data_IF_924608244172
#
_entry.id   IF_924608244172
#
_cell.length_a   1.000
_cell.length_b   1.000
_cell.length_c   1.000
_cell.angle_alpha   90.00
_cell.angle_beta   90.00
_cell.angle_gamma   90.00
#
_symmetry.space_group_name_H-M   'P 1'
#
loop_
_entity.id
_entity.type
_entity.pdbx_description
1 polymer ?
#
# COMPACT_ATOMS: atom_id res chain seq x y z
N UNK A 1 -5.70 13.05 10.60
CA UNK A 1 -5.08 12.19 11.64
C UNK A 1 -3.64 11.90 11.74
N UNK A 2 -3.33 12.70 12.87
CA UNK A 2 -1.50 12.86 12.81
C UNK A 2 -0.78 11.75 13.07
N UNK A 3 0.13 11.79 12.54
CA UNK A 3 1.49 10.28 12.36
C UNK A 3 1.18 9.36 12.79
N UNK A 4 1.07 8.21 11.92
CA UNK A 4 0.91 7.01 13.09
C UNK A 4 1.72 5.74 12.53
N UNK A 5 2.27 4.81 12.91
CA UNK A 5 2.15 3.47 12.43
C UNK A 5 1.58 2.62 12.03
N UNK A 6 2.17 2.08 10.50
CA UNK A 6 1.26 1.02 10.06
C UNK A 6 1.94 -0.14 9.57
N UNK A 7 1.62 -1.34 10.34
CA UNK A 7 1.94 -2.17 9.88
C UNK A 7 1.02 -3.51 8.98
N UNK A 8 1.65 -3.84 8.36
CA UNK A 8 1.15 -5.15 7.56
C UNK A 8 1.67 -6.43 6.78
N UNK A 9 0.48 -7.55 6.92
CA UNK A 9 1.24 -8.72 5.80
C UNK A 9 0.49 -8.61 4.86
N UNK A 10 1.23 -8.98 3.75
CA UNK A 10 0.76 -9.27 2.30
C UNK A 10 1.00 -10.57 1.94
N UNK A 11 0.18 -11.66 1.34
CA UNK A 11 -0.54 -12.83 1.25
C UNK A 11 -0.46 -13.03 -0.31
N UNK A 12 0.05 -14.12 -0.56
CA UNK A 12 -0.42 -15.07 -2.31
C UNK A 12 -1.59 -15.34 -1.61
N UNK A 13 -2.33 -15.98 -2.53
CA UNK A 13 -3.35 -17.34 -2.58
C UNK A 13 -2.68 -18.35 -2.78
N UNK A 14 -3.69 -19.51 -1.86
CA UNK A 14 -3.38 -21.22 -1.89
C UNK A 14 -3.38 -21.45 -3.44
N UNK A 15 -3.04 -22.49 -3.74
CA UNK A 15 -2.30 -22.73 -4.95
C UNK A 15 -3.60 -23.26 -5.80
N UNK A 16 -4.02 -22.88 -6.77
CA UNK A 16 -5.55 -23.37 -7.45
C UNK A 16 -6.22 -22.35 -7.43
N UNK A 17 -5.79 -21.29 -6.62
CA UNK A 17 -6.97 -20.51 -6.09
C UNK A 17 -6.54 -18.66 -6.54
N UNK A 18 -5.32 -18.83 -7.01
CA UNK A 18 -5.00 -17.74 -7.78
C UNK A 18 -5.88 -17.03 -8.50
N UNK A 19 -6.15 -15.42 -8.01
CA UNK A 19 -6.59 -14.23 -8.12
C UNK A 19 -5.60 -13.42 -9.61
N UNK A 20 -5.89 -13.70 -10.59
CA UNK A 20 -4.63 -12.35 -11.85
C UNK A 20 -4.48 -11.38 -11.00
N UNK A 21 -3.71 -10.59 -10.52
CA UNK A 21 -3.35 -9.00 -10.07
C UNK A 21 -3.88 -9.22 -8.54
N UNK A 22 -4.76 -10.06 -7.84
CA UNK A 22 -4.58 -10.15 -7.06
C UNK A 22 -4.22 -10.71 -5.57
N UNK A 23 -4.56 -10.10 -4.66
CA UNK A 23 -3.75 -10.23 -2.72
C UNK A 23 -4.56 -10.30 -2.01
N UNK A 24 -4.00 -10.82 -0.65
CA UNK A 24 -4.81 -10.51 0.32
C UNK A 24 -3.76 -9.86 1.57
N UNK A 25 -4.51 -9.03 2.51
CA UNK A 25 -3.42 -8.18 3.61
C UNK A 25 -4.37 -8.01 4.14
N UNK A 26 -3.30 -7.86 5.90
CA UNK A 26 -3.88 -7.91 7.02
C UNK A 26 -3.02 -6.93 7.23
N UNK A 27 -3.83 -5.55 7.63
CA UNK A 27 -3.09 -4.14 7.96
C UNK A 27 -3.74 -3.70 9.01
N UNK A 28 -2.64 -3.27 9.85
CA UNK A 28 -2.92 -2.53 11.85
C UNK A 28 -2.43 -1.00 11.16
N UNK A 29 -3.59 -0.22 11.34
CA UNK A 29 -3.56 1.38 11.15
C UNK A 29 -3.18 2.42 12.42
N UNK A 30 -2.89 1.49 13.31
CA UNK A 30 -2.88 1.87 14.76
C UNK A 30 -4.14 2.10 15.61
N UNK A 31 -5.20 2.74 14.90
CA UNK A 31 -6.54 2.87 15.20
C UNK A 31 -7.76 1.66 14.93
N UNK A 32 -7.63 0.76 14.03
CA UNK A 32 -8.15 0.01 13.50
C UNK A 32 -7.27 -1.15 13.02
N UNK A 33 -7.59 -2.42 12.65
CA UNK A 33 -7.15 -3.58 11.63
C UNK A 33 -8.30 -3.58 10.66
N UNK A 34 -7.59 -4.08 9.44
CA UNK A 34 -8.42 -4.27 8.38
C UNK A 34 -7.68 -5.85 7.71
N UNK A 35 -8.80 -6.67 6.98
CA UNK A 35 -8.55 -7.34 6.09
C UNK A 35 -8.92 -7.38 5.18
N UNK A 36 -8.06 -7.22 4.35
CA UNK A 36 -8.54 -7.38 2.29
C UNK A 36 -8.04 -7.98 1.62
N UNK A 37 -8.93 -7.77 0.29
CA UNK A 37 -8.74 -8.78 -0.96
C UNK A 37 -8.66 -7.19 -1.48
N UNK A 38 -7.34 -7.40 -2.70
CA UNK A 38 -7.30 -6.19 -3.34
C UNK A 38 -7.12 -7.45 -4.57
N UNK A 39 -7.51 -6.61 -6.16
CA UNK A 39 -7.50 -7.06 -7.20
C UNK A 39 -7.49 -6.06 -8.42
N UNK A 40 -6.12 -5.62 -8.90
CA UNK A 40 -6.04 -4.98 -9.86
C UNK A 40 -5.54 -5.36 -11.36
N UNK A 41 -6.78 -4.67 -12.28
CA UNK A 41 -6.38 -5.65 -13.71
C UNK A 41 -6.31 -4.53 -14.82
N UNK A 42 -5.81 -3.62 -14.63
CA UNK A 42 -5.79 -2.25 -15.36
C UNK A 42 -5.25 -1.18 -14.52
N UNK A 43 -5.03 -0.18 -15.24
CA UNK A 43 -4.24 0.92 -14.76
C UNK A 43 -5.41 2.47 -14.66
N UNK A 44 -6.40 1.80 -14.76
CA UNK A 44 -8.06 2.75 -14.70
C UNK A 44 -8.89 2.57 -13.10
N UNK A 45 -9.17 3.98 -12.14
CA UNK A 45 -9.51 3.69 -11.10
C UNK A 45 -10.40 2.82 -11.22
N UNK A 46 -11.47 2.69 -12.16
CA UNK A 46 -12.35 1.33 -11.71
C UNK A 46 -11.67 0.03 -12.16
N UNK A 47 -10.46 -0.45 -12.63
CA UNK A 47 -9.89 -1.69 -12.63
C UNK A 47 -9.18 -1.94 -10.90
N UNK A 48 -9.43 -1.28 -9.88
CA UNK A 48 -9.34 -1.19 -8.63
C UNK A 48 -10.33 -1.98 -8.10
N UNK A 49 -9.98 -3.07 -7.50
CA UNK A 49 -11.56 -3.59 -6.96
C UNK A 49 -10.62 -3.95 -5.10
N UNK A 50 -11.56 -3.39 -4.25
CA UNK A 50 -11.08 -4.19 -3.07
C UNK A 50 -12.26 -4.98 -1.99
N UNK A 51 -12.27 -5.44 -1.39
CA UNK A 51 -13.36 -6.08 -0.30
C UNK A 51 -12.35 -5.83 0.85
N UNK A 52 -12.89 -5.21 1.49
CA UNK A 52 -12.25 -4.56 2.91
C UNK A 52 -13.35 -4.78 4.09
N UNK A 53 -12.48 -5.16 5.03
CA UNK A 53 -13.48 -5.77 6.52
C UNK A 53 -12.91 -5.28 7.15
N UNK A 54 -13.37 -4.61 8.92
CA UNK A 54 -12.58 -4.60 9.63
C UNK A 54 -12.56 -5.82 10.57
N UNK A 55 -11.37 -5.71 11.17
CA UNK A 55 -10.83 -6.77 12.03
C UNK A 55 -10.84 -6.50 13.01
N UNK A 56 -10.43 -7.20 14.39
CA UNK A 56 -10.63 -6.82 15.86
C UNK A 56 -9.09 -7.75 16.45
N UNK A 57 -8.27 -8.24 15.60
CA UNK A 57 -7.23 -8.56 16.39
C UNK A 57 -6.04 -8.76 15.00
N UNK A 58 -4.96 -8.80 14.59
CA UNK A 58 -4.17 -8.71 13.80
C UNK A 58 -3.84 -9.93 13.43
N UNK A 59 -2.95 -10.68 14.75
CA UNK A 59 -2.42 -12.02 14.53
C UNK A 59 -3.36 -12.93 14.64
N UNK A 60 -4.62 -13.03 14.97
CA UNK A 60 -5.50 -13.71 14.61
C UNK A 60 -6.21 -14.04 13.20
N UNK A 61 -6.25 -12.59 12.57
CA UNK A 61 -6.30 -12.11 11.26
C UNK A 61 -5.40 -13.02 10.34
N UNK A 62 -4.05 -12.46 10.56
CA UNK A 62 -2.64 -13.38 10.11
C UNK A 62 -2.84 -15.04 9.95
N UNK A 63 -3.54 -15.33 11.41
CA UNK A 63 -3.39 -16.99 11.28
C UNK A 63 -4.47 -17.66 10.76
N UNK A 64 -5.47 -16.89 10.73
CA UNK A 64 -6.66 -17.01 9.98
C UNK A 64 -6.16 -17.51 8.34
N UNK A 65 -5.48 -16.38 7.49
CA UNK A 65 -5.07 -16.65 6.37
C UNK A 65 -4.14 -18.04 6.17
N UNK A 66 -3.23 -17.47 6.96
CA UNK A 66 -2.33 -18.71 6.71
C UNK A 66 -2.92 -20.35 7.48
N UNK A 67 -3.76 -20.46 8.18
CA UNK A 67 -4.67 -21.52 8.00
C UNK A 67 -5.46 -22.17 6.65
N UNK A 68 -6.35 -20.81 6.36
CA UNK A 68 -6.48 -20.66 4.92
C UNK A 68 -5.72 -21.25 3.97
N UNK A 69 -4.39 -21.65 4.17
CA UNK A 69 -3.08 -21.77 3.04
C UNK A 69 -2.79 -20.86 1.82
N UNK A 70 -3.10 -19.56 2.54
CA UNK A 70 -2.61 -18.29 1.95
C UNK A 70 -1.21 -18.18 2.39
N UNK A 71 0.08 -18.24 1.80
CA UNK A 71 1.25 -18.02 1.46
C UNK A 71 1.97 -16.47 2.07
N UNK A 72 2.50 -16.21 3.17
CA UNK A 72 3.29 -15.03 3.59
C UNK A 72 3.88 -14.46 2.51
N UNK A 73 3.72 -13.25 2.01
CA UNK A 73 4.70 -12.66 0.67
C UNK A 73 5.56 -11.65 1.59
N UNK A 74 4.81 -10.92 2.01
CA UNK A 74 5.85 -9.75 2.85
C UNK A 74 5.29 -9.37 3.93
N UNK A 75 6.34 -8.66 5.16
CA UNK A 75 5.80 -7.56 6.10
C UNK A 75 6.11 -6.43 6.15
N UNK A 76 5.49 -5.70 5.82
CA UNK A 76 5.72 -3.72 5.94
C UNK A 76 5.33 -2.94 6.53
N UNK A 77 6.43 -1.95 6.95
CA UNK A 77 6.22 -0.87 7.69
C UNK A 77 6.53 0.48 7.07
N UNK A 78 5.36 1.40 7.04
CA UNK A 78 5.34 2.96 6.85
C UNK A 78 4.96 3.44 8.40
N UNK A 79 5.08 5.30 7.81
CA UNK A 79 4.63 5.79 8.95
C UNK A 79 3.14 6.68 8.17
N UNK A 80 2.37 6.95 8.26
CA UNK A 80 1.20 7.62 7.61
C UNK A 80 0.45 8.99 8.51
N UNK A 81 0.44 10.32 7.63
CA UNK A 81 -0.66 10.93 8.27
C UNK A 81 -1.82 11.47 7.33
N UNK A 82 -2.94 11.39 7.99
CA UNK A 82 -3.98 11.02 7.02
C UNK A 82 -4.65 12.58 7.08
N UNK A 83 -5.07 13.15 6.10
CA UNK A 83 -6.21 14.29 5.62
C UNK A 83 -7.35 14.07 4.97
N UNK A 84 -7.83 15.31 5.30
CA UNK A 84 -9.32 15.31 4.16
C UNK A 84 -9.29 17.05 3.75
N UNK A 85 -9.10 16.79 2.50
CA UNK A 85 -9.17 17.80 1.61
C UNK A 85 -10.42 18.36 0.78
N UNK A 86 -11.49 18.56 0.78
CA UNK A 86 -12.24 18.87 0.30
C UNK A 86 -12.94 17.72 -0.72
N UNK A 87 -12.91 16.61 -0.04
CA UNK A 87 -13.44 15.15 0.32
C UNK A 87 -11.92 14.35 -0.53
N UNK A 88 -11.13 14.75 -1.35
CA UNK A 88 -10.14 13.89 -1.32
C UNK A 88 -9.31 13.38 0.03
N UNK A 89 -9.27 12.31 -0.31
CA UNK A 89 -7.83 11.84 0.67
C UNK A 89 -6.80 12.14 0.46
N UNK A 90 -6.06 12.88 1.82
CA UNK A 90 -5.00 13.67 1.48
C UNK A 90 -3.46 12.62 2.16
N UNK A 91 -2.81 11.88 2.22
CA UNK A 91 -1.87 11.05 3.30
C UNK A 91 -0.49 11.82 2.91
N UNK A 92 0.36 11.78 3.90
CA UNK A 92 1.67 11.80 4.17
C UNK A 92 2.53 10.81 4.59
N UNK A 93 3.46 10.04 3.41
CA UNK A 93 3.95 8.57 3.72
C UNK A 93 5.30 8.36 3.61
N UNK A 94 5.81 8.30 5.05
CA UNK A 94 7.02 7.74 5.27
C UNK A 94 7.16 6.34 5.19
N UNK A 95 7.81 5.64 4.00
CA UNK A 95 8.04 4.30 4.05
C UNK A 95 9.80 4.15 3.95
N UNK A 96 10.17 3.42 4.81
CA UNK A 96 11.91 2.90 5.21
C UNK A 96 12.55 3.25 3.62
N UNK A 97 13.32 3.83 3.71
CA UNK A 97 14.37 4.26 2.43
C UNK A 97 13.49 4.73 1.09
N UNK A 98 12.54 5.93 1.37
CA UNK A 98 12.06 6.59 0.73
C UNK A 98 12.15 7.53 1.35
N UNK A 99 12.03 9.11 0.52
CA UNK A 99 11.89 10.09 1.39
C UNK A 99 10.12 10.10 1.47
N UNK A 100 9.53 10.60 2.12
CA UNK A 100 8.09 11.14 2.10
C UNK A 100 7.70 12.01 1.05
N UNK A 101 6.22 11.26 1.04
CA UNK A 101 5.31 12.03 -0.01
C UNK A 101 4.08 12.22 -0.05
N UNK A 102 3.14 12.75 -1.09
CA UNK A 102 1.86 12.93 -0.97
C UNK A 102 1.45 11.91 -1.46
N UNK A 103 0.27 11.26 -0.72
CA UNK A 103 -0.41 10.54 -1.81
C UNK A 103 -1.75 11.37 -1.70
N UNK A 104 -2.53 11.41 -2.72
CA UNK A 104 -3.97 11.86 -3.34
C UNK A 104 -4.59 10.75 -3.40
N UNK A 105 -5.12 10.74 -3.24
CA UNK A 105 -7.15 9.41 -3.81
C UNK A 105 -8.14 10.25 -3.25
N UNK A 106 -9.00 10.18 -4.79
CA UNK A 106 -10.19 10.90 -4.69
C UNK A 106 -11.35 9.91 -5.75
N UNK A 107 -12.74 10.18 -5.53
CA UNK A 107 -13.44 9.25 -6.41
C UNK A 107 -13.49 9.99 -7.92
N UNK A 108 -12.27 10.55 -8.35
CA UNK A 108 -12.38 11.17 -9.54
C UNK A 108 -10.77 11.98 -9.59
N UNK A 109 -10.77 11.91 -11.01
CA UNK A 109 -8.95 12.46 -11.13
C UNK A 109 -9.48 13.82 -11.28
N UNK A 110 -10.14 14.80 -11.52
CA UNK A 110 -10.41 16.09 -11.10
C UNK A 110 -10.52 16.73 -9.72
N UNK A 111 -10.93 15.86 -8.55
CA UNK A 111 -10.74 16.17 -7.06
C UNK A 111 -9.00 16.05 -6.91
N UNK A 112 -8.71 14.95 -7.53
CA UNK A 112 -6.72 15.26 -7.34
C UNK A 112 -6.21 15.87 -7.94
N UNK A 113 -6.38 16.43 -9.35
CA UNK A 113 -6.21 17.49 -9.36
C UNK A 113 -6.19 18.80 -8.91
N UNK A 114 -7.46 19.19 -8.35
CA UNK A 114 -7.79 20.21 -7.27
C UNK A 114 -7.49 20.49 -6.10
N UNK A 115 -7.17 18.88 -5.51
CA UNK A 115 -6.40 18.37 -4.34
C UNK A 115 -4.79 19.19 -4.59
N UNK A 116 -3.99 18.30 -5.30
CA UNK A 116 -3.18 18.62 -5.79
C UNK A 116 -2.50 20.50 -6.07
N UNK A 117 -3.18 21.33 -7.11
CA UNK A 117 -3.10 22.26 -7.11
C UNK A 117 -3.57 22.84 -5.87
N UNK A 118 -4.25 23.13 -5.00
CA UNK A 118 -4.26 23.59 -3.87
C UNK A 118 -3.12 23.25 -2.79
N UNK A 119 -2.10 22.61 -2.91
CA UNK A 119 -1.35 22.05 -2.02
C UNK A 119 -0.13 22.35 -2.64
N UNK A 120 -0.31 23.35 -4.01
CA UNK A 120 1.24 23.89 -4.77
C UNK A 120 1.25 22.61 -5.00
N UNK A 121 1.57 21.64 -5.33
CA UNK A 121 1.87 20.24 -6.39
C UNK A 121 1.65 20.63 -8.18
N UNK A 122 2.38 20.24 -8.44
CA UNK A 122 2.77 19.75 -9.87
C UNK A 122 2.11 18.51 -10.34
N UNK A 123 0.60 18.23 -10.76
CA UNK A 123 0.25 17.29 -11.07
C UNK A 123 1.06 16.61 -12.28
N UNK A 124 1.64 17.20 -12.79
CA UNK A 124 2.61 16.50 -14.01
C UNK A 124 3.85 15.38 -13.91
N UNK A 125 4.01 15.98 -12.65
CA UNK A 125 5.12 14.78 -11.82
C UNK A 125 4.99 14.01 -11.10
N UNK A 126 3.04 13.77 -10.97
CA UNK A 126 2.39 12.72 -10.32
C UNK A 126 3.25 11.22 -10.81
N UNK A 127 3.39 10.49 -9.68
CA UNK A 127 3.34 9.06 -10.15
C UNK A 127 1.74 8.13 -10.19
N UNK A 128 1.87 7.08 -10.70
CA UNK A 128 0.21 6.27 -10.64
C UNK A 128 1.06 5.09 -10.25
N UNK A 129 0.26 4.03 -9.45
CA UNK A 129 0.27 3.10 -9.19
C UNK A 129 0.93 2.83 -7.50
N UNK A 130 1.23 1.69 -7.16
CA UNK A 130 1.37 1.66 -5.97
C UNK A 130 2.74 1.80 -5.04
N UNK A 131 3.21 2.09 -4.12
CA UNK A 131 4.64 2.66 -3.41
C UNK A 131 5.98 1.04 -4.10
N UNK A 132 5.61 -0.11 -4.67
CA UNK A 132 6.19 -0.41 -5.10
C UNK A 132 7.56 -0.05 -6.29
N UNK A 133 6.45 0.75 -6.89
CA UNK A 133 6.67 1.79 -8.17
C UNK A 133 7.81 3.11 -7.59
N UNK A 134 7.07 3.61 -6.65
CA UNK A 134 8.58 4.45 -6.36
C UNK A 134 9.59 3.92 -5.62
N UNK A 135 9.87 2.65 -5.51
CA UNK A 135 11.38 2.41 -4.83
C UNK A 135 11.68 1.77 -6.09
N UNK A 136 11.23 1.00 -6.99
CA UNK A 136 11.63 0.29 -8.48
C UNK A 136 12.23 1.80 -8.98
N UNK A 137 11.37 3.05 -9.29
CA UNK A 137 12.36 4.29 -9.78
C UNK A 137 13.68 4.74 -8.91
N UNK A 138 13.36 4.53 -7.56
CA UNK A 138 14.58 5.22 -6.69
C UNK A 138 15.33 4.58 -7.16
N UNK A 139 15.23 2.90 -6.90
CA UNK A 139 16.57 2.29 -6.95
C UNK A 139 16.86 1.80 -8.65
N UNK A 140 16.08 1.57 -9.52
CA UNK A 140 16.34 1.70 -11.11
C UNK A 140 16.70 -0.26 -10.40
N UNK A 141 15.48 -0.31 -10.26
CA UNK A 141 14.85 -2.13 -10.15
C UNK A 141 13.50 -2.33 -10.73
N UNK A 142 13.29 -3.68 -10.44
CA UNK A 142 11.82 -3.86 -11.20
C UNK A 142 11.09 -3.66 -10.11
N UNK A 143 9.46 -3.81 -10.24
CA UNK A 143 8.52 -3.91 -9.07
C UNK A 143 8.29 -5.16 -8.73
N UNK A 144 8.64 -5.95 -9.67
CA UNK A 144 8.34 -7.22 -9.21
C UNK A 144 10.02 -7.85 -8.28
N UNK A 145 10.86 -7.05 -8.11
CA UNK A 145 11.91 -7.74 -7.11
C UNK A 145 11.73 -7.02 -5.68
N UNK A 146 11.03 -5.40 -5.87
CA UNK A 146 10.23 -5.01 -4.47
C UNK A 146 8.65 -5.66 -4.14
N UNK A 147 8.21 -6.28 -4.97
CA UNK A 147 6.74 -7.09 -4.62
C UNK A 147 6.76 -8.30 -4.13
N UNK A 148 7.88 -8.86 -4.91
CA UNK A 148 8.10 -10.74 -4.97
C UNK A 148 9.21 -11.32 -4.67
N UNK A 149 10.10 -10.22 -4.40
CA UNK A 149 11.61 -10.75 -4.03
C UNK A 149 12.23 -9.89 -2.53
N UNK A 150 11.32 -8.99 -1.95
CA UNK A 150 11.86 -8.14 -0.92
C UNK A 150 10.65 -8.54 0.10
N UNK A 151 10.51 -9.38 0.80
CA UNK A 151 9.68 -10.25 1.61
C UNK A 151 9.47 -9.47 3.44
N UNK A 152 10.36 -8.34 2.89
CA UNK A 152 10.91 -7.21 4.80
C UNK A 152 11.10 -5.81 3.88
N UNK A 153 10.42 -4.69 4.47
CA UNK A 153 10.14 -3.66 4.66
C UNK A 153 10.02 -2.73 5.99
N UNK A 154 10.83 -2.62 6.82
CA UNK A 154 10.48 -2.30 8.30
C UNK A 154 11.68 -0.70 8.19
N UNK A 155 11.71 -0.12 8.90
CA UNK A 155 11.98 0.95 9.60
C UNK A 155 13.77 0.46 10.02
N UNK A 156 13.64 -0.58 11.07
CA UNK A 156 14.92 -0.86 11.40
C UNK A 156 15.47 -2.06 10.62
N UNK A 157 15.52 -2.07 9.57
CA UNK A 157 16.58 -2.94 8.51
C UNK A 157 17.82 -2.36 7.71
N UNK A 158 18.85 -3.27 7.77
CA UNK A 158 19.05 -2.91 6.02
C UNK A 158 18.84 -2.20 4.86
N UNK A 159 19.45 -1.49 3.92
CA UNK A 159 18.39 -1.35 2.84
C UNK A 159 19.17 -2.13 2.28
N UNK A 160 17.53 -3.24 1.68
CA UNK A 160 17.87 -4.39 0.61
C UNK A 160 18.25 -4.07 -0.91
N UNK A 161 18.18 -2.72 -1.03
CA UNK A 161 18.06 -2.13 -2.66
C UNK A 161 19.16 -1.74 -2.46
N UNK A 162 20.51 -1.49 -2.27
CA UNK A 162 21.71 -1.04 -2.03
C UNK A 162 22.56 -2.43 -1.74
N UNK A 163 23.54 -2.68 -2.18
CA UNK A 163 24.28 -3.53 -2.43
C UNK A 163 26.11 -3.05 -2.68
#
# INVERSE_FOLDING_TARGET
KPEFLQKRVVFNFPSGHEIKGGWARVRDEGDKITLSLKIVSGDKIEDQKEICLKVDDFERAVELLRNLGCAQKAFQENRRELWILDGAEVTIDEWPFLEPYVEIEADSEAKVKSAAQKLDFDYSQAFFGAVGTVYAKKYKITDDQVNNHTPLITFDMKNPFVG
#
